data_IF_955147738352
#
_entry.id   IF_955147738352
#
_cell.length_a   1.000
_cell.length_b   1.000
_cell.length_c   1.000
_cell.angle_alpha   90.00
_cell.angle_beta   90.00
_cell.angle_gamma   90.00
#
_symmetry.space_group_name_H-M   'P 1'
#
loop_
_entity.id
_entity.type
_entity.pdbx_description
1 polymer ?
#
# COMPACT_ATOMS: atom_id res chain seq x y z
N UNK A 1 13.15 6.49 -3.42
CA UNK A 1 12.13 6.57 -3.60
C UNK A 1 11.39 7.11 -4.66
N UNK A 2 11.96 8.21 -5.55
CA UNK A 2 11.66 8.39 -6.96
C UNK A 2 11.74 7.58 -7.95
N UNK A 3 13.18 6.35 -7.94
CA UNK A 3 12.41 5.53 -8.97
C UNK A 3 11.33 4.40 -8.42
N UNK A 4 10.71 4.33 -7.45
CA UNK A 4 9.70 3.43 -7.36
C UNK A 4 8.22 4.32 -7.60
N UNK A 5 7.93 5.71 -7.08
CA UNK A 5 7.19 6.35 -7.62
C UNK A 5 6.97 6.06 -9.29
N UNK A 6 8.40 6.35 -10.27
CA UNK A 6 7.65 6.38 -11.42
C UNK A 6 7.65 4.67 -11.75
N UNK A 7 8.42 3.53 -11.43
CA UNK A 7 8.06 2.55 -11.79
C UNK A 7 6.36 2.60 -11.20
N UNK A 8 6.25 2.42 -10.23
CA UNK A 8 4.47 2.35 -10.31
C UNK A 8 3.53 3.14 -11.11
N UNK A 9 3.84 4.38 -11.29
CA UNK A 9 3.55 4.98 -12.11
C UNK A 9 3.14 4.63 -13.58
N UNK A 10 4.47 4.04 -14.57
CA UNK A 10 4.64 4.05 -15.58
C UNK A 10 3.78 2.41 -15.66
N UNK A 11 3.40 1.51 -14.83
CA UNK A 11 2.74 0.19 -14.84
C UNK A 11 1.13 0.84 -14.60
N UNK A 12 0.57 1.91 -14.71
CA UNK A 12 -0.96 2.52 -14.20
C UNK A 12 -1.20 2.50 -13.38
N UNK A 13 -0.30 1.82 -12.17
CA UNK A 13 -0.80 1.17 -10.58
C UNK A 13 -0.48 2.48 -9.81
N UNK A 14 -1.55 2.76 -8.79
CA UNK A 14 -1.79 3.97 -7.93
C UNK A 14 -0.63 4.03 -6.87
N UNK A 15 -0.39 5.28 -6.46
CA UNK A 15 0.34 5.88 -5.33
C UNK A 15 -0.23 7.21 -4.73
N UNK A 16 -0.49 6.51 -3.18
CA UNK A 16 -1.56 7.42 -2.24
C UNK A 16 -0.67 8.24 -1.58
N UNK A 17 -1.11 9.31 -1.18
CA UNK A 17 0.10 9.77 0.42
C UNK A 17 -1.23 10.39 1.59
N UNK A 18 -0.80 10.31 2.57
CA UNK A 18 -1.82 10.88 3.58
C UNK A 18 -1.58 12.20 3.98
N UNK A 19 -2.11 13.17 4.00
CA UNK A 19 -2.13 14.80 4.45
C UNK A 19 -2.67 14.76 5.93
N UNK A 20 -2.01 15.17 7.22
CA UNK A 20 -2.44 15.27 8.13
C UNK A 20 -1.82 16.92 8.68
N UNK A 21 -2.78 17.51 8.85
CA UNK A 21 -1.96 19.13 9.09
C UNK A 21 -1.27 19.95 8.20
N UNK A 22 -1.36 19.61 6.92
CA UNK A 22 -0.11 19.88 5.83
C UNK A 22 1.03 19.53 5.49
N UNK A 23 1.63 18.31 6.34
CA UNK A 23 2.70 17.52 6.79
C UNK A 23 1.72 15.96 5.84
N UNK A 24 3.08 15.39 4.90
CA UNK A 24 2.84 13.96 4.72
C UNK A 24 3.22 12.84 5.39
N UNK A 25 2.08 12.59 6.44
CA UNK A 25 1.99 11.26 7.60
C UNK A 25 2.20 9.84 7.40
N UNK A 26 1.89 9.51 6.05
CA UNK A 26 1.88 8.06 5.22
C UNK A 26 2.02 8.38 3.88
N UNK A 27 2.08 7.12 3.15
CA UNK A 27 1.77 7.25 1.93
C UNK A 27 1.71 5.35 1.59
N UNK A 28 1.05 4.78 0.55
CA UNK A 28 0.72 3.44 0.02
C UNK A 28 0.84 3.34 -1.47
N UNK A 29 1.08 2.04 -1.96
CA UNK A 29 0.93 1.94 -3.50
C UNK A 29 0.87 0.36 -3.62
N UNK A 30 0.65 0.42 -4.69
CA UNK A 30 0.60 -0.85 -5.58
C UNK A 30 1.66 -1.46 -6.27
N UNK A 31 2.12 -2.84 -6.55
CA UNK A 31 2.77 -3.11 -7.23
C UNK A 31 2.39 -4.25 -8.11
N UNK A 32 2.81 -5.07 -9.09
CA UNK A 32 2.50 -6.41 -9.64
C UNK A 32 3.49 -7.74 -8.18
N UNK A 33 3.08 -8.50 -7.81
CA UNK A 33 3.09 -9.29 -6.98
C UNK A 33 4.61 -10.14 -7.03
N UNK A 34 4.62 -10.69 -8.64
CA UNK A 34 5.71 -11.25 -9.09
C UNK A 34 5.81 -11.52 -10.96
N UNK A 35 6.48 -11.77 -11.63
CA UNK A 35 6.78 -12.07 -12.96
C UNK A 35 5.92 -13.08 -13.51
N UNK A 36 5.61 -14.20 -12.88
CA UNK A 36 5.24 -15.55 -13.21
C UNK A 36 3.73 -14.84 -13.96
N UNK A 37 3.78 -15.39 -15.27
CA UNK A 37 2.11 -15.31 -15.93
C UNK A 37 0.94 -15.66 -15.36
N UNK A 38 0.62 -16.65 -13.75
CA UNK A 38 0.17 -17.18 -13.23
C UNK A 38 -0.28 -16.48 -12.32
N UNK A 39 0.56 -14.68 -12.07
CA UNK A 39 -0.08 -13.82 -11.20
C UNK A 39 -0.33 -12.47 -12.07
N UNK A 40 -0.91 -12.72 -13.32
CA UNK A 40 -0.95 -11.27 -13.81
C UNK A 40 -1.73 -10.38 -13.20
N UNK A 41 -2.83 -10.74 -12.85
CA UNK A 41 -3.72 -10.05 -12.08
C UNK A 41 -3.44 -10.36 -10.12
N UNK A 42 -2.59 -10.45 -9.84
CA UNK A 42 -2.49 -10.46 -8.45
C UNK A 42 -1.49 -9.00 -8.05
N UNK A 43 -1.73 -8.13 -7.49
CA UNK A 43 -1.57 -6.94 -6.89
C UNK A 43 -0.52 -7.29 -5.17
N UNK A 44 0.33 -6.45 -5.16
CA UNK A 44 1.10 -6.49 -3.47
C UNK A 44 0.66 -4.82 -3.41
N UNK A 45 0.56 -4.56 -1.97
CA UNK A 45 0.47 -3.35 -1.61
C UNK A 45 1.52 -3.37 -0.48
N UNK A 46 1.62 -2.08 -0.61
CA UNK A 46 3.08 -1.27 0.81
C UNK A 46 2.42 -0.47 1.22
N UNK A 47 2.10 -0.36 2.94
CA UNK A 47 1.56 0.65 3.77
C UNK A 47 2.82 1.43 4.87
N UNK A 48 3.02 2.65 4.50
CA UNK A 48 4.00 3.05 5.51
C UNK A 48 2.87 4.22 6.03
N UNK A 49 2.85 4.46 7.85
CA UNK A 49 2.64 5.53 8.37
C UNK A 49 3.65 5.78 8.85
N UNK A 50 3.62 7.47 9.33
CA UNK A 50 4.92 7.56 10.13
C UNK A 50 4.64 7.39 11.48
N UNK A 51 5.78 7.11 12.57
CA UNK A 51 5.71 6.80 13.97
C UNK A 51 5.21 7.69 15.05
N UNK A 52 4.44 7.16 15.66
CA UNK A 52 3.76 8.11 16.43
C UNK A 52 2.09 8.61 15.87
N UNK A 53 2.27 8.17 14.40
CA UNK A 53 0.91 8.61 13.79
C UNK A 53 -0.15 7.34 14.05
N UNK A 54 0.48 6.09 14.59
CA UNK A 54 -0.38 4.77 14.55
C UNK A 54 -1.89 5.25 15.48
N UNK A 55 -2.80 4.42 15.48
CA UNK A 55 -3.83 4.16 16.17
C UNK A 55 -4.87 5.20 15.79
N UNK A 56 -4.60 5.98 14.23
CA UNK A 56 -5.36 7.61 14.16
C UNK A 56 -6.12 6.98 12.63
N UNK A 57 -6.31 5.36 12.76
CA UNK A 57 -7.01 5.08 11.23
C UNK A 57 -6.26 5.29 10.04
N UNK A 58 -5.10 6.32 9.73
CA UNK A 58 -4.52 6.36 8.83
C UNK A 58 -4.02 5.67 7.67
N UNK A 59 -3.38 4.60 8.58
CA UNK A 59 -3.38 3.27 7.44
C UNK A 59 -4.19 2.25 6.71
N UNK A 60 -5.66 2.37 7.72
CA UNK A 60 -6.50 1.90 7.15
C UNK A 60 -7.22 2.91 6.29
N UNK A 61 -7.33 4.03 6.19
CA UNK A 61 -7.88 5.23 5.51
C UNK A 61 -6.87 4.76 3.81
N UNK A 62 -5.47 4.59 4.14
CA UNK A 62 -4.96 4.73 2.56
C UNK A 62 -5.31 3.19 2.22
N UNK A 63 -5.28 2.11 2.58
CA UNK A 63 -5.43 0.83 2.24
C UNK A 63 -6.98 0.54 1.92
N UNK A 64 -8.11 1.21 2.22
CA UNK A 64 -9.50 1.60 1.77
C UNK A 64 -9.54 1.71 0.41
N UNK A 65 -8.90 3.65 0.39
CA UNK A 65 -8.52 4.02 -1.07
C UNK A 65 -7.38 3.53 -1.91
N UNK A 66 -6.63 2.90 -1.57
CA UNK A 66 -5.78 1.74 -2.51
C UNK A 66 -6.41 0.77 -3.29
N UNK A 67 -6.97 0.19 -2.39
CA UNK A 67 -8.23 -1.07 -2.75
C UNK A 67 -9.14 -0.45 -3.91
N UNK A 68 -9.91 0.53 -3.46
CA UNK A 68 -10.67 1.51 -4.13
C UNK A 68 -10.20 1.95 -5.55
N UNK A 69 -8.65 2.04 -5.51
CA UNK A 69 -8.26 3.02 -6.86
C UNK A 69 -7.87 1.66 -7.98
N UNK A 70 -7.55 0.63 -7.05
CA UNK A 70 -7.21 -0.36 -7.56
C UNK A 70 -8.51 -1.37 -8.59
N UNK A 71 -9.77 -1.89 -7.45
CA UNK A 71 -10.74 -2.02 -8.06
C UNK A 71 -11.32 -1.88 -9.69
N UNK A 72 -10.61 -0.92 -10.08
CA UNK A 72 -11.30 -0.05 -11.47
C UNK A 72 -10.19 -0.95 -12.40
N UNK A 73 -9.27 -1.33 -12.01
CA UNK A 73 -8.32 -2.36 -13.06
C UNK A 73 -8.81 -3.73 -13.34
N UNK A 74 -7.82 -4.52 -13.53
CA UNK A 74 -8.40 -6.10 -13.80
C UNK A 74 -8.12 -7.23 -13.06
N UNK A 75 -7.53 -6.16 -11.64
CA UNK A 75 -7.30 -7.23 -11.11
C UNK A 75 -7.87 -8.00 -9.96
N UNK A 76 -7.68 -9.40 -9.91
CA UNK A 76 -7.93 -9.91 -8.47
C UNK A 76 -7.95 -10.45 -7.40
N UNK A 77 -6.88 -9.76 -6.60
CA UNK A 77 -6.56 -10.14 -5.91
C UNK A 77 -5.24 -8.94 -5.34
N UNK A 78 -5.19 -8.83 -4.31
CA UNK A 78 -4.20 -7.90 -3.48
C UNK A 78 -3.84 -8.78 -2.58
N UNK A 79 -2.34 -8.83 -2.27
CA UNK A 79 -1.53 -9.26 -1.02
C UNK A 79 -0.81 -8.59 -0.26
N UNK A 80 -0.53 -8.41 0.83
CA UNK A 80 0.31 -7.65 1.63
C UNK A 80 1.72 -8.75 2.39
N UNK A 81 2.44 -8.30 1.90
CA UNK A 81 4.01 -9.27 2.65
C UNK A 81 4.27 -8.23 4.42
N UNK A 82 3.88 -9.28 5.10
CA UNK A 82 4.21 -9.01 6.31
C UNK A 82 5.31 -9.57 6.67
N UNK A 83 6.78 -8.47 6.94
CA UNK A 83 7.66 -9.53 7.83
C UNK A 83 7.97 -9.12 9.30
N UNK A 84 8.64 -10.12 10.01
CA UNK A 84 9.04 -9.92 11.44
C UNK A 84 8.33 -9.61 12.70
N UNK A 85 7.18 -10.38 12.10
CA UNK A 85 6.21 -11.10 13.11
C UNK A 85 5.76 -9.92 14.51
N UNK A 86 6.08 -10.85 15.64
CA UNK A 86 5.84 -10.24 16.68
C UNK A 86 6.80 -8.34 16.53
N UNK A 87 7.83 -8.23 16.06
CA UNK A 87 8.51 -7.25 15.77
C UNK A 87 7.89 -6.10 14.88
N UNK A 88 6.68 -6.35 14.62
CA UNK A 88 5.85 -5.16 13.17
C UNK A 88 3.91 -5.64 13.29
N UNK A 89 4.09 -4.94 15.04
CA UNK A 89 2.58 -4.56 15.35
C UNK A 89 1.91 -3.26 14.76
N UNK A 90 2.78 -2.44 14.26
CA UNK A 90 2.01 -1.83 13.06
C UNK A 90 1.22 -2.24 11.72
N UNK A 91 1.75 -3.18 11.53
CA UNK A 91 1.22 -3.92 10.07
C UNK A 91 0.32 -4.48 10.57
N UNK A 92 -0.21 -5.44 11.44
CA UNK A 92 -1.03 -6.74 11.83
C UNK A 92 -2.63 -5.62 11.88
N UNK A 93 -2.78 -4.43 12.42
CA UNK A 93 -3.79 -3.96 13.02
C UNK A 93 -4.03 -4.24 14.08
N UNK A 94 -4.26 -3.27 14.96
CA UNK A 94 -4.65 -3.76 16.43
C UNK A 94 -5.87 -4.45 16.43
N UNK A 95 -5.99 -5.73 17.29
CA UNK A 95 -6.99 -6.04 17.24
C UNK A 95 -8.38 -5.36 17.88
#
# INVERSE_FOLDING_TARGET
MRKRIQTVRDNGLPWLVALWRGAIVGYCYATFYRPRPAYRYTLEESIYVESGMGGRGIGSALLSRLIAECEKGPWRQMLAIIGDGHNNAGSLGDP
#
